data_IF_183334573590
#
_entry.id   IF_183334573590
#
_cell.length_a   1.000
_cell.length_b   1.000
_cell.length_c   1.000
_cell.angle_alpha   90.00
_cell.angle_beta   90.00
_cell.angle_gamma   90.00
#
_symmetry.space_group_name_H-M   'P 1'
#
loop_
_entity.id
_entity.type
_entity.pdbx_description
1 polymer ?
#
# COMPACT_ATOMS: atom_id res chain seq x y z
N UNK A 1 4.69 41.98 -11.88
CA UNK A 1 5.04 40.84 -12.83
C UNK A 1 4.92 39.96 -11.27
N UNK A 2 3.45 39.11 -11.39
CA UNK A 2 2.77 38.22 -10.88
C UNK A 2 3.36 36.99 -10.54
N UNK A 3 4.36 36.95 -9.50
CA UNK A 3 4.78 35.58 -8.75
C UNK A 3 3.94 34.26 -8.94
N UNK A 4 3.54 33.78 -9.78
CA UNK A 4 3.04 32.92 -9.92
C UNK A 4 4.06 31.51 -9.56
N UNK A 5 3.72 31.28 -8.20
CA UNK A 5 4.70 29.85 -7.83
C UNK A 5 4.41 28.99 -8.28
N UNK A 6 5.65 28.23 -9.13
CA UNK A 6 6.28 27.12 -10.29
C UNK A 6 5.83 26.03 -9.65
N UNK A 7 4.60 25.51 -9.21
CA UNK A 7 3.90 24.12 -9.10
C UNK A 7 3.84 23.48 -10.10
N UNK A 8 4.61 21.96 -9.92
CA UNK A 8 4.96 20.69 -10.59
C UNK A 8 3.82 20.09 -10.17
N UNK A 9 2.89 19.15 -11.38
CA UNK A 9 2.41 18.13 -11.09
C UNK A 9 3.26 17.09 -10.50
N UNK A 10 1.87 16.61 -9.54
CA UNK A 10 2.47 15.12 -9.25
C UNK A 10 3.05 14.10 -10.03
N UNK A 11 2.65 14.00 -11.18
CA UNK A 11 2.90 13.20 -12.17
C UNK A 11 4.92 13.56 -12.55
N UNK A 12 5.03 15.39 -12.56
CA UNK A 12 6.19 15.22 -12.73
C UNK A 12 7.37 15.39 -11.64
N UNK A 13 6.85 15.15 -10.30
CA UNK A 13 7.60 14.78 -9.31
C UNK A 13 8.18 13.47 -9.27
N UNK A 14 6.90 12.63 -9.66
CA UNK A 14 7.08 11.12 -9.75
C UNK A 14 8.12 10.71 -10.65
N UNK A 15 7.95 11.27 -11.84
CA UNK A 15 9.55 10.98 -12.70
C UNK A 15 10.50 11.88 -12.55
N UNK A 16 10.53 12.73 -11.71
CA UNK A 16 11.89 13.36 -10.55
C UNK A 16 12.26 12.25 -9.67
N UNK A 17 12.08 10.91 -9.40
CA UNK A 17 11.90 10.40 -8.16
C UNK A 17 12.36 9.28 -8.50
N UNK A 18 11.91 8.83 -9.82
CA UNK A 18 12.45 7.54 -10.17
C UNK A 18 13.43 6.91 -10.71
N UNK A 19 14.39 7.33 -10.77
CA UNK A 19 16.08 7.21 -11.35
C UNK A 19 16.60 7.27 -10.11
N UNK A 20 17.11 5.76 -9.69
CA UNK A 20 18.03 5.28 -8.64
C UNK A 20 17.89 5.99 -7.29
N UNK A 21 16.28 5.42 -7.04
CA UNK A 21 15.47 6.06 -5.96
C UNK A 21 16.30 4.53 -4.92
N UNK A 22 15.95 5.32 -3.74
CA UNK A 22 16.39 4.63 -2.48
C UNK A 22 15.46 3.81 -1.92
N UNK A 23 14.56 3.41 -2.81
CA UNK A 23 12.99 2.50 -2.29
C UNK A 23 13.09 1.24 -1.56
N UNK A 24 12.64 0.85 -0.63
CA UNK A 24 13.05 -0.44 0.11
C UNK A 24 12.47 -1.39 -1.23
N UNK A 25 12.87 -2.76 -1.00
CA UNK A 25 12.61 -3.64 -2.04
C UNK A 25 11.07 -3.89 -2.02
N UNK A 26 10.52 -4.23 -2.85
CA UNK A 26 9.15 -5.08 -2.81
C UNK A 26 9.30 -6.77 -2.60
N UNK A 27 8.88 -6.86 -1.29
CA UNK A 27 8.95 -8.05 -0.72
C UNK A 27 7.79 -9.41 -1.10
N UNK A 28 7.83 -10.36 -1.52
CA UNK A 28 7.21 -11.75 -1.38
C UNK A 28 6.61 -12.68 -0.22
N UNK A 29 7.23 -11.94 0.51
CA UNK A 29 6.88 -12.47 2.19
C UNK A 29 5.78 -12.78 2.92
N UNK A 30 4.49 -11.97 2.50
CA UNK A 30 3.37 -11.68 2.34
C UNK A 30 2.79 -12.83 1.72
N UNK A 31 2.75 -13.18 0.79
CA UNK A 31 1.48 -13.92 -0.41
C UNK A 31 1.34 -15.51 0.28
N UNK A 32 0.61 -15.86 0.36
CA UNK A 32 -0.20 -16.83 0.82
C UNK A 32 -0.88 -16.65 2.21
N UNK A 33 -0.43 -15.57 2.72
CA UNK A 33 -0.91 -15.19 4.38
C UNK A 33 -2.00 -14.47 4.43
N UNK A 34 -3.24 -14.60 5.42
CA UNK A 34 -4.32 -14.24 5.43
C UNK A 34 -4.16 -13.45 6.96
N UNK A 35 -4.66 -12.14 7.08
CA UNK A 35 -4.79 -11.06 8.39
C UNK A 35 -6.02 -10.64 8.33
N UNK A 36 -6.71 -10.92 9.76
CA UNK A 36 -7.97 -10.55 10.32
C UNK A 36 -7.87 -9.17 11.19
N UNK A 37 -7.99 -7.44 10.26
CA UNK A 37 -7.55 -6.69 11.44
C UNK A 37 -9.14 -5.98 11.94
N UNK A 38 -8.72 -6.16 13.02
CA UNK A 38 -9.64 -5.92 14.13
C UNK A 38 -9.24 -4.67 14.15
N UNK A 39 -10.50 -3.17 14.17
CA UNK A 39 -10.58 -2.20 14.58
C UNK A 39 -11.39 -1.82 16.04
N UNK A 40 -10.92 -0.27 16.56
CA UNK A 40 -11.70 -0.28 17.75
C UNK A 40 -12.97 -0.19 17.66
N UNK A 41 -13.68 0.20 16.63
CA UNK A 41 -15.27 0.39 16.25
C UNK A 41 -15.47 -0.81 15.72
N UNK A 42 -14.86 -1.86 16.55
CA UNK A 42 -15.67 -3.39 15.80
C UNK A 42 -15.54 -3.99 14.75
N UNK A 43 -15.11 -3.14 13.71
CA UNK A 43 -14.90 -3.61 12.92
C UNK A 43 -13.81 -4.80 12.40
N UNK A 44 -14.24 -5.69 11.51
CA UNK A 44 -13.21 -7.05 11.25
C UNK A 44 -13.23 -6.99 9.60
N UNK A 45 -11.85 -6.92 9.28
CA UNK A 45 -11.29 -6.74 7.60
C UNK A 45 -10.73 -8.15 7.63
N UNK A 46 -11.22 -8.95 6.90
CA UNK A 46 -9.73 -10.05 6.01
C UNK A 46 -9.18 -9.29 5.15
N UNK A 47 -7.91 -9.89 5.18
CA UNK A 47 -6.98 -9.44 3.65
C UNK A 47 -6.14 -10.88 3.87
N UNK A 48 -6.15 -10.79 2.23
CA UNK A 48 -5.70 -12.09 2.09
C UNK A 48 -4.62 -11.43 0.69
N UNK A 49 -3.32 -12.25 0.99
CA UNK A 49 -2.20 -11.99 0.27
C UNK A 49 -1.83 -13.06 -0.68
N UNK A 50 -2.11 -12.34 -2.04
CA UNK A 50 -1.63 -13.33 -3.00
C UNK A 50 -0.13 -12.70 -3.71
N UNK A 51 0.47 -12.96 -4.89
CA UNK A 51 1.60 -12.76 -5.14
C UNK A 51 1.67 -11.30 -5.37
N UNK A 52 1.01 -11.02 -5.95
CA UNK A 52 1.13 -9.74 -6.44
C UNK A 52 -0.46 -8.63 -6.16
N UNK A 53 -0.98 -9.28 -5.81
CA UNK A 53 -2.93 -8.66 -5.31
C UNK A 53 -2.79 -9.10 -4.21
N UNK A 54 -3.72 -7.87 -3.47
CA UNK A 54 -4.24 -8.22 -2.14
C UNK A 54 -5.70 -7.96 -1.94
N UNK A 55 -6.69 -9.24 -1.71
CA UNK A 55 -8.01 -8.96 -1.72
C UNK A 55 -8.29 -8.74 0.15
N UNK A 56 -9.33 -7.89 0.40
CA UNK A 56 -10.02 -7.38 1.21
C UNK A 56 -11.57 -7.96 1.75
N UNK A 57 -11.91 -8.59 2.61
CA UNK A 57 -13.43 -8.52 3.10
C UNK A 57 -13.83 -7.71 4.45
N UNK A 58 -14.40 -7.27 4.97
CA UNK A 58 -15.08 -6.38 5.61
C UNK A 58 -16.10 -7.58 6.06
N UNK A 59 -16.44 -7.87 7.71
CA UNK A 59 -17.01 -8.93 7.80
C UNK A 59 -18.61 -8.91 7.75
N UNK A 60 -18.89 -7.68 7.83
CA UNK A 60 -20.33 -7.06 8.08
C UNK A 60 -20.56 -6.35 6.33
N UNK A 61 -20.26 -7.18 5.59
CA UNK A 61 -19.89 -6.64 4.05
C UNK A 61 -19.91 -5.00 3.63
N UNK A 62 -19.48 -4.55 4.49
CA UNK A 62 -19.74 -2.54 3.95
C UNK A 62 -18.23 -2.55 3.43
N UNK A 63 -17.66 -3.68 3.13
CA UNK A 63 -16.72 -2.80 2.37
C UNK A 63 -15.81 -4.19 1.26
N UNK A 64 -15.51 -4.84 0.25
CA UNK A 64 -15.07 -5.67 -0.25
C UNK A 64 -14.28 -5.63 -1.65
N UNK A 65 -12.69 -5.69 -1.81
CA UNK A 65 -11.87 -5.79 -3.19
C UNK A 65 -11.17 -6.49 -3.57
N UNK A 66 -10.47 -5.92 -4.41
CA UNK A 66 -8.57 -6.35 -4.66
C UNK A 66 -8.26 -5.06 -5.52
N UNK A 67 -6.40 -5.31 -4.91
CA UNK A 67 -6.21 -4.22 -5.66
C UNK A 67 -4.43 -4.49 -6.13
N UNK A 68 -3.89 -4.30 -6.67
CA UNK A 68 -2.29 -4.60 -6.40
C UNK A 68 -1.58 -4.26 -5.72
N UNK A 69 -0.67 -4.65 -4.60
CA UNK A 69 -0.25 -4.17 -3.18
C UNK A 69 1.45 -4.30 -3.96
N UNK A 70 2.25 -3.46 -3.21
CA UNK A 70 3.52 -3.56 -2.48
C UNK A 70 3.87 -3.32 -1.39
N UNK A 71 4.81 -4.82 -0.46
CA UNK A 71 4.97 -4.96 0.55
C UNK A 71 6.45 -4.71 0.84
N UNK A 72 7.17 -3.93 1.44
CA UNK A 72 8.43 -3.33 2.27
C UNK A 72 8.63 -3.50 3.26
N UNK A 73 9.88 -3.80 3.94
CA UNK A 73 10.14 -4.27 5.25
C UNK A 73 11.34 -3.27 5.73
N UNK A 74 11.04 -1.62 6.55
CA UNK A 74 11.84 -1.04 7.11
C UNK A 74 12.85 -1.76 8.01
N UNK A 75 12.12 -2.81 9.24
CA UNK A 75 12.39 -2.86 10.00
C UNK A 75 12.01 -4.75 10.22
N UNK A 76 12.31 -5.94 10.39
CA UNK A 76 12.55 -7.36 10.16
C UNK A 76 10.82 -7.12 11.10
N UNK A 77 9.70 -8.17 10.39
CA UNK A 77 8.16 -8.19 10.82
C UNK A 77 7.39 -7.73 11.02
N UNK A 78 8.27 -5.92 10.42
CA UNK A 78 7.21 -4.80 10.19
C UNK A 78 7.07 -4.68 8.58
N UNK A 79 5.57 -4.49 7.78
CA UNK A 79 5.69 -4.38 6.73
C UNK A 79 5.24 -2.98 6.51
N UNK A 80 4.94 -2.45 5.69
CA UNK A 80 3.97 -1.37 4.79
C UNK A 80 3.69 -1.89 3.32
N UNK A 81 1.95 -1.84 3.74
CA UNK A 81 1.52 -2.50 2.27
C UNK A 81 0.47 -1.25 2.05
#
# INVERSE_FOLDING_TARGET
>A
MSNSSDWITVGALADGFAPEAFILPNLADLAGQTFTLHFANGWQIEHRFEQERLAWHAADGHSSGSAAYRASSIRPGLYLV
#
